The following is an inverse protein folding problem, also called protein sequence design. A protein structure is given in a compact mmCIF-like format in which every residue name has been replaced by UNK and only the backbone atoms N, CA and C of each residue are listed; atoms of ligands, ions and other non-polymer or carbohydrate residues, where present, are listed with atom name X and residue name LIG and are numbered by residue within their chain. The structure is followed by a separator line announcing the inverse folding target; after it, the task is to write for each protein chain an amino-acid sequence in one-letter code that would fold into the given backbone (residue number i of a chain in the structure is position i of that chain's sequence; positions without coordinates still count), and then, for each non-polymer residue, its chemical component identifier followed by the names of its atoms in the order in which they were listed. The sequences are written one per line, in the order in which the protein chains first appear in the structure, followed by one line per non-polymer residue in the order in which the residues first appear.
data_IF_625468976183
#
_entry.id   IF_625468976183
#
_cell.length_a   1.000
_cell.length_b   1.000
_cell.length_c   1.000
_cell.angle_alpha   90.00
_cell.angle_beta   90.00
_cell.angle_gamma   90.00
#
_symmetry.space_group_name_H-M   'P 1'
#
loop_
_entity.id
_entity.type
_entity.pdbx_description
1 polymer ?
#
# COMPACT_ATOMS: atom_id res chain seq x y z
N UNK A 1 32.98 19.09 -2.85
CA UNK A 1 31.31 18.83 -2.53
C UNK A 1 31.00 17.55 -3.02
N UNK A 2 31.22 16.69 -2.16
CA UNK A 2 30.99 15.57 -3.15
C UNK A 2 29.44 14.95 -3.50
N UNK A 3 29.93 14.41 -4.85
CA UNK A 3 28.67 14.63 -5.80
C UNK A 3 28.81 12.88 -5.24
N UNK A 4 27.79 12.41 -4.62
CA UNK A 4 27.09 10.96 -4.24
C UNK A 4 26.44 10.63 -5.49
N UNK A 5 27.65 9.46 -6.51
CA UNK A 5 26.83 8.91 -7.73
C UNK A 5 26.39 7.54 -7.42
N UNK A 6 25.24 7.26 -7.70
CA UNK A 6 24.91 6.14 -7.56
C UNK A 6 25.16 5.34 -9.57
N UNK A 7 25.62 4.47 -8.72
CA UNK A 7 25.95 3.53 -9.78
C UNK A 7 25.10 1.91 -9.92
N UNK A 8 24.37 2.47 -11.04
CA UNK A 8 22.77 1.32 -11.27
C UNK A 8 23.48 0.36 -12.41
N UNK A 9 23.60 -0.64 -12.57
CA UNK A 9 24.72 -1.66 -13.56
C UNK A 9 25.88 -1.25 -14.17
N UNK A 10 25.31 -0.44 -15.57
CA UNK A 10 26.76 0.11 -16.11
C UNK A 10 26.16 1.72 -15.68
N UNK A 11 24.91 2.29 -15.49
CA UNK A 11 24.74 3.62 -15.53
C UNK A 11 25.57 4.12 -14.38
N UNK A 12 26.04 5.41 -14.04
CA UNK A 12 26.80 6.02 -13.19
C UNK A 12 25.76 7.62 -13.25
N UNK A 13 25.01 7.13 -12.09
CA UNK A 13 23.71 8.35 -11.83
C UNK A 13 24.62 9.73 -10.76
N UNK A 14 25.17 10.70 -11.29
CA UNK A 14 25.10 11.78 -10.28
C UNK A 14 24.44 12.88 -9.78
N UNK A 15 23.90 13.16 -8.76
CA UNK A 15 22.91 14.51 -8.95
C UNK A 15 22.34 15.06 -10.02
N UNK A 16 22.44 15.27 -10.36
CA UNK A 16 21.33 16.23 -11.61
C UNK A 16 21.02 15.16 -12.33
N UNK A 17 21.59 14.03 -12.73
CA UNK A 17 21.44 12.78 -13.62
C UNK A 17 20.19 11.78 -13.00
N UNK A 18 20.43 11.98 -11.87
CA UNK A 18 19.40 11.27 -10.65
C UNK A 18 18.04 11.76 -10.91
N UNK A 19 17.93 13.33 -10.55
CA UNK A 19 16.82 13.84 -10.82
C UNK A 19 16.23 13.67 -11.95
N UNK A 20 17.02 14.18 -13.54
CA UNK A 20 16.82 13.39 -14.97
C UNK A 20 16.48 12.19 -15.04
N UNK A 21 16.50 11.38 -14.39
CA UNK A 21 16.15 9.71 -14.26
C UNK A 21 14.73 9.73 -13.98
N UNK A 22 14.91 10.58 -12.66
CA UNK A 22 13.53 10.27 -11.87
C UNK A 22 12.33 10.88 -12.51
N UNK A 23 12.83 11.94 -13.36
CA UNK A 23 11.77 12.34 -14.41
C UNK A 23 11.65 11.96 -15.98
N UNK A 24 12.61 11.17 -16.38
CA UNK A 24 12.49 10.30 -17.24
C UNK A 24 11.16 9.15 -16.82
N UNK A 25 11.49 8.33 -15.64
CA UNK A 25 11.17 7.54 -15.60
C UNK A 25 9.16 7.48 -14.89
N UNK A 26 8.69 8.94 -14.85
CA UNK A 26 8.02 9.21 -14.02
C UNK A 26 7.95 8.98 -12.45
N UNK A 27 8.49 8.88 -12.02
CA UNK A 27 9.02 8.32 -10.88
C UNK A 27 9.01 9.72 -9.60
N UNK A 28 9.24 11.22 -10.14
CA UNK A 28 9.12 12.55 -9.31
C UNK A 28 7.45 12.03 -8.79
N UNK A 29 6.10 12.29 -9.30
CA UNK A 29 5.12 12.12 -8.95
C UNK A 29 4.88 11.83 -7.79
N UNK A 30 5.33 9.88 -8.00
CA UNK A 30 5.61 9.06 -6.77
C UNK A 30 6.37 9.72 -6.11
N UNK A 31 7.35 10.37 -5.79
CA UNK A 31 8.35 10.50 -4.89
C UNK A 31 7.59 11.74 -3.92
N UNK A 32 6.61 12.97 -5.11
CA UNK A 32 6.10 13.93 -4.20
C UNK A 32 5.19 13.92 -3.49
N UNK A 33 4.08 12.52 -4.34
CA UNK A 33 3.25 11.90 -3.26
C UNK A 33 3.55 11.16 -2.43
N UNK A 34 4.83 10.69 -1.64
CA UNK A 34 5.65 10.45 -0.68
C UNK A 34 5.56 10.99 -0.29
N UNK A 35 6.44 12.36 -0.07
CA UNK A 35 6.83 13.59 0.38
C UNK A 35 5.46 14.08 0.98
N UNK A 36 4.77 14.71 0.30
CA UNK A 36 3.32 15.66 0.60
C UNK A 36 2.68 14.33 1.39
N UNK A 37 2.39 12.87 1.39
CA UNK A 37 2.39 11.75 2.43
C UNK A 37 2.57 11.89 3.65
N UNK A 38 3.49 12.24 4.26
CA UNK A 38 5.19 12.73 5.31
C UNK A 38 4.07 13.61 6.02
N UNK A 39 4.03 14.45 5.48
CA UNK A 39 3.02 15.85 6.39
C UNK A 39 1.73 15.28 6.97
N UNK A 40 1.00 14.81 6.41
CA UNK A 40 0.22 13.99 6.96
C UNK A 40 0.26 12.79 7.75
N UNK A 41 0.93 11.86 7.22
CA UNK A 41 2.14 10.79 8.73
C UNK A 41 1.94 11.10 9.81
N UNK A 42 2.67 12.62 9.93
CA UNK A 42 3.05 13.14 11.06
C UNK A 42 1.54 13.12 12.24
N UNK A 43 0.78 13.48 11.57
CA UNK A 43 -0.93 13.57 12.23
C UNK A 43 -1.36 12.59 12.85
N UNK A 44 -0.41 11.37 12.65
CA UNK A 44 -1.09 9.54 12.76
C UNK A 44 -0.45 9.24 13.96
N UNK A 45 -1.20 9.41 15.20
CA UNK A 45 -0.09 9.21 16.46
C UNK A 45 -0.38 7.52 16.13
N UNK A 46 0.51 6.83 16.87
CA UNK A 46 0.80 5.15 16.68
C UNK A 46 0.61 5.18 18.31
N UNK A 47 0.13 3.83 18.75
CA UNK A 47 0.14 3.60 19.36
C UNK A 47 1.39 2.22 20.16
N UNK A 48 1.81 2.00 21.20
CA UNK A 48 2.69 1.09 21.76
C UNK A 48 1.81 -0.54 21.21
N UNK A 49 1.02 -0.73 21.69
CA UNK A 49 0.12 -1.62 21.40
C UNK A 49 0.30 -2.10 20.23
N UNK A 50 -0.21 -0.45 19.01
CA UNK A 50 0.16 -1.40 17.37
C UNK A 50 1.28 -1.34 16.93
N UNK A 51 2.48 -0.78 17.36
CA UNK A 51 3.82 -1.05 16.82
C UNK A 51 4.26 -2.82 17.58
N UNK A 52 4.15 -2.97 18.47
CA UNK A 52 4.37 -4.20 19.12
C UNK A 52 3.91 -5.05 17.91
N UNK A 53 2.44 -5.08 18.06
CA UNK A 53 1.61 -6.16 17.54
C UNK A 53 2.18 -6.35 15.55
N UNK A 54 2.39 -5.19 15.61
CA UNK A 54 3.41 -5.81 14.15
C UNK A 54 4.34 -5.69 13.77
N UNK A 55 4.89 -5.67 14.87
CA UNK A 55 6.76 -5.88 14.68
C UNK A 55 6.89 -7.70 15.04
N UNK A 56 5.45 -7.99 16.12
CA UNK A 56 6.03 -9.39 16.93
C UNK A 56 4.93 -10.04 15.82
N UNK A 57 3.64 -10.02 15.34
CA UNK A 57 2.30 -10.35 14.73
C UNK A 57 1.58 -10.03 15.54
N UNK A 58 0.10 -10.25 15.25
CA UNK A 58 -1.07 -11.26 16.22
C UNK A 58 -0.63 -12.03 17.08
N UNK A 59 -0.50 -12.02 17.97
CA UNK A 59 0.00 -12.81 19.73
C UNK A 59 -0.80 -12.54 20.57
N UNK A 60 -1.22 -13.20 21.11
CA UNK A 60 -1.86 -13.11 22.81
C UNK A 60 -0.84 -12.73 23.41
N UNK A 61 0.59 -12.21 23.18
CA UNK A 61 1.56 -11.67 24.33
C UNK A 61 1.20 -10.30 24.86
N UNK A 62 1.27 -10.07 26.03
CA UNK A 62 1.12 -8.88 26.47
C UNK A 62 2.68 -8.11 26.04
N UNK A 63 2.04 -6.74 26.12
CA UNK A 63 3.11 -5.86 25.69
C UNK A 63 4.69 -5.92 26.92
N UNK A 64 5.50 -6.09 26.67
CA UNK A 64 6.79 -5.70 27.38
C UNK A 64 6.38 -4.74 28.36
N UNK A 65 6.65 -4.61 29.82
CA UNK A 65 6.47 -3.17 30.48
C UNK A 65 7.64 -2.72 29.90
N UNK A 66 9.24 -2.32 29.71
CA UNK A 66 9.47 -1.87 28.79
C UNK A 66 9.81 -1.65 27.65
N UNK A 67 8.92 -0.68 27.00
CA UNK A 67 8.61 -0.96 25.39
C UNK A 67 9.90 -0.63 24.69
N UNK A 68 10.59 0.11 25.20
CA UNK A 68 11.93 0.79 24.37
C UNK A 68 13.03 0.07 24.73
N UNK A 69 13.54 -1.22 26.03
CA UNK A 69 14.01 -2.33 25.85
C UNK A 69 13.90 -3.33 24.91
N UNK A 70 12.68 -3.73 25.00
CA UNK A 70 11.91 -4.78 23.79
C UNK A 70 12.35 -4.35 22.08
N UNK A 71 12.38 -2.62 22.20
CA UNK A 71 12.84 -2.16 20.63
C UNK A 71 14.62 -2.41 20.15
N UNK A 72 14.91 -2.31 21.58
CA UNK A 72 16.07 -2.11 21.41
C UNK A 72 16.88 -3.78 20.73
N UNK A 73 16.51 -5.21 21.63
CA UNK A 73 16.13 -6.10 21.21
C UNK A 73 15.89 -6.51 19.82
N UNK A 74 14.69 -6.17 19.52
CA UNK A 74 14.15 -6.55 18.40
C UNK A 74 15.24 -5.72 17.42
N UNK A 75 15.67 -5.02 17.55
CA UNK A 75 16.59 -4.63 16.22
C UNK A 75 18.19 -5.26 16.04
N UNK A 76 18.17 -5.33 17.51
CA UNK A 76 19.59 -6.62 17.52
C UNK A 76 19.45 -7.82 16.68
N UNK A 77 18.57 -8.35 17.57
CA UNK A 77 17.83 -9.45 16.60
C UNK A 77 17.64 -9.68 15.03
N UNK A 78 17.28 -8.81 14.61
CA UNK A 78 16.86 -8.25 13.23
C UNK A 78 17.85 -7.61 12.45
N UNK A 79 19.13 -7.51 13.06
CA UNK A 79 20.07 -6.56 12.89
C UNK A 79 19.86 -5.36 11.97
N UNK A 80 18.45 -4.56 12.31
CA UNK A 80 17.97 -3.33 12.01
C UNK A 80 18.60 -2.10 12.68
N UNK A 81 18.84 -1.24 12.07
CA UNK A 81 19.60 0.00 12.37
C UNK A 81 18.17 1.06 13.10
N UNK A 82 18.49 1.72 14.35
CA UNK A 82 17.23 2.75 14.77
C UNK A 82 16.72 3.59 13.76
N UNK A 83 18.09 4.22 12.81
CA UNK A 83 17.39 5.26 11.90
C UNK A 83 16.10 4.23 11.03
N UNK A 84 16.82 3.18 10.40
CA UNK A 84 15.87 2.34 10.10
C UNK A 84 14.66 1.67 10.19
N UNK A 85 14.63 1.14 11.87
CA UNK A 85 13.30 1.10 11.86
C UNK A 85 12.48 2.48 12.38
N UNK A 86 12.52 3.35 12.82
CA UNK A 86 11.72 5.00 12.23
C UNK A 86 11.58 5.03 11.03
N UNK A 87 12.49 5.31 10.36
CA UNK A 87 12.00 5.89 8.96
C UNK A 87 11.85 5.28 7.99
N UNK A 88 11.78 3.90 8.03
CA UNK A 88 11.29 2.68 6.76
C UNK A 88 9.70 1.98 7.95
N UNK A 89 10.40 1.22 8.96
CA UNK A 89 9.24 0.01 9.65
C UNK A 89 7.80 1.01 10.16
N UNK A 90 8.37 2.12 10.89
CA UNK A 90 7.21 2.65 11.38
C UNK A 90 6.66 3.77 10.61
N UNK A 91 6.90 4.66 9.85
CA UNK A 91 6.62 4.72 8.56
C UNK A 91 5.72 4.21 8.07
N UNK A 92 6.24 3.16 7.49
CA UNK A 92 5.17 2.18 6.49
C UNK A 92 3.84 1.73 7.82
N UNK A 93 3.66 1.88 9.08
CA UNK A 93 2.97 1.60 10.09
C UNK A 93 2.22 2.72 10.03
N UNK A 94 2.16 4.11 10.13
CA UNK A 94 1.57 5.28 10.17
C UNK A 94 1.06 5.36 8.79
N UNK A 95 1.60 4.88 7.39
CA UNK A 95 0.83 4.79 6.55
C UNK A 95 -0.23 3.77 6.35
N UNK A 96 -0.24 2.59 6.91
CA UNK A 96 -1.18 1.76 6.78
C UNK A 96 -2.72 2.46 7.76
N UNK A 97 -2.00 3.03 9.15
CA UNK A 97 -2.95 3.55 10.06
C UNK A 97 -3.77 4.40 9.30
N UNK A 98 -2.98 5.59 8.57
CA UNK A 98 -3.67 6.65 7.97
C UNK A 98 -4.45 6.14 6.64
N UNK A 99 -4.25 4.67 5.80
CA UNK A 99 -5.23 4.39 5.18
C UNK A 99 -6.08 3.61 5.64
N UNK A 100 -6.42 3.12 6.53
CA UNK A 100 -7.34 2.64 7.66
C UNK A 100 -8.18 3.82 7.94
N UNK A 101 -7.48 4.87 8.70
CA UNK A 101 -8.64 5.96 9.05
C UNK A 101 -9.15 6.71 7.56
N UNK A 102 -8.22 6.53 7.11
CA UNK A 102 -9.35 7.48 5.82
C UNK A 102 -9.58 6.58 4.65
N UNK A 103 -9.48 5.68 4.49
CA UNK A 103 -9.84 5.22 3.31
C UNK A 103 -10.63 3.57 3.81
N UNK A 104 -11.03 3.18 4.97
CA UNK A 104 -11.50 1.87 5.34
C UNK A 104 -13.39 1.95 5.24
N UNK A 105 -13.77 3.25 5.59
CA UNK A 105 -15.34 3.84 5.52
C UNK A 105 -15.36 4.28 3.96
N UNK A 106 -14.65 4.65 3.31
CA UNK A 106 -14.62 5.01 1.95
C UNK A 106 -14.33 3.84 1.02
N UNK A 107 -14.05 2.92 1.25
CA UNK A 107 -13.98 1.91 0.44
C UNK A 107 -15.08 0.83 0.43
N UNK A 108 -15.23 1.10 1.77
CA UNK A 108 -16.62 0.15 1.87
C UNK A 108 -17.80 0.86 0.65
N UNK A 109 -17.50 2.10 1.48
CA UNK A 109 -19.06 3.06 0.25
C UNK A 109 -18.75 3.03 -1.09
N UNK A 110 -17.70 3.47 -1.65
CA UNK A 110 -17.23 3.52 -3.07
C UNK A 110 -17.13 2.01 -3.55
N UNK A 111 -17.18 0.80 -2.85
CA UNK A 111 -17.22 -0.89 -3.24
C UNK A 111 -18.52 -1.01 -3.82
N UNK A 112 -19.26 -0.27 -2.10
CA UNK A 112 -21.29 -0.68 -2.88
C UNK A 112 -21.22 0.29 -3.76
N UNK A 113 -21.38 1.42 -4.21
CA UNK A 113 -21.16 2.66 -5.67
C UNK A 113 -21.12 1.52 -6.72
N UNK A 114 -19.47 1.41 -6.67
CA UNK A 114 -18.66 0.44 -7.98
C UNK A 114 -19.13 -1.29 -8.02
N UNK A 115 -19.95 -1.82 -7.25
CA UNK A 115 -20.79 -3.04 -7.14
C UNK A 115 -21.40 -2.81 -8.43
N UNK A 116 -22.33 -2.01 -8.39
CA UNK A 116 -23.32 -2.18 -9.38
C UNK A 116 -22.61 -1.62 -11.27
N UNK A 117 -21.36 -1.44 -11.15
CA UNK A 117 -20.63 -1.11 -12.32
C UNK A 117 -19.67 -2.10 -12.66
N UNK A 118 -18.99 -2.94 -11.54
CA UNK A 118 -18.28 -4.69 -11.67
C UNK A 118 -19.12 -5.11 -11.35
N UNK A 119 -20.19 -5.84 -11.15
CA UNK A 119 -20.99 -6.74 -11.65
C UNK A 119 -21.38 -6.54 -13.39
N UNK A 120 -20.48 -7.29 -13.99
CA UNK A 120 -20.11 -8.06 -15.34
C UNK A 120 -20.93 -8.71 -15.24
N UNK A 121 -22.40 -8.92 -15.34
CA UNK A 121 -23.02 -10.31 -15.92
C UNK A 121 -22.09 -10.60 -17.27
N UNK A 122 -21.37 -11.93 -17.24
CA UNK A 122 -20.70 -12.42 -18.21
C UNK A 122 -22.05 -13.00 -18.77
N UNK A 123 -22.70 -12.39 -19.73
CA UNK A 123 -23.17 -12.62 -21.33
C UNK A 123 -22.39 -13.46 -21.48
N UNK A 124 -22.47 -14.79 -21.59
CA UNK A 124 -21.99 -16.06 -22.52
C UNK A 124 -22.90 -15.86 -23.41
N UNK A 125 -22.23 -15.45 -24.20
CA UNK A 125 -22.68 -15.45 -25.91
C UNK A 125 -23.02 -16.28 -26.50
N UNK A 126 -23.72 -17.34 -26.26
CA UNK A 126 -23.93 -18.57 -27.07
C UNK A 126 -24.53 -17.84 -28.27
N UNK A 127 -23.37 -17.96 -29.50
CA UNK A 127 -23.93 -17.63 -30.85
C UNK A 127 -24.57 -18.90 -31.68
N UNK A 128 -25.85 -19.45 -31.40
CA UNK A 128 -26.21 -20.38 -32.52
C UNK A 128 -26.76 -19.73 -33.82
N UNK A 129 -25.71 -20.49 -34.19
CA UNK A 129 -25.82 -20.07 -35.58
C UNK A 129 -27.16 -21.47 -36.57
N UNK A 130 -27.86 -20.96 -36.18
CA UNK A 130 -29.31 -21.89 -37.06
C UNK A 130 -30.35 -20.86 -37.65
N UNK A 131 -30.06 -20.58 -39.00
CA UNK A 131 -31.12 -19.51 -39.64
C UNK A 131 -32.85 -20.63 -39.73
N UNK A 132 -33.20 -20.51 -38.25
CA UNK A 132 -34.53 -20.47 -38.89
C UNK A 132 -35.35 -20.38 -37.13
N UNK A 133 -36.35 -18.91 -37.64
CA UNK A 133 -37.38 -19.07 -37.14
C UNK A 133 -37.71 -18.92 -35.51
N UNK A 134 -37.46 -18.21 -34.58
CA UNK A 134 -38.73 -17.61 -34.06
C UNK A 134 -39.09 -18.15 -32.39
N UNK A 135 -38.42 -17.76 -31.41
CA UNK A 135 -39.28 -17.19 -30.35
C UNK A 135 -37.94 -16.52 -29.37
N UNK A 136 -38.83 -15.41 -28.37
CA UNK A 136 -37.43 -14.91 -27.38
C UNK A 136 -37.76 -15.55 -26.46
N UNK A 137 -36.68 -15.95 -25.47
CA UNK A 137 -36.55 -16.96 -24.23
C UNK A 137 -35.92 -15.92 -23.04
N UNK A 138 -36.67 -15.31 -22.47
CA UNK A 138 -35.93 -14.83 -21.70
C UNK A 138 -36.13 -15.40 -20.26
N UNK A 139 -34.76 -15.74 -19.88
CA UNK A 139 -34.44 -16.42 -18.25
C UNK A 139 -34.41 -15.21 -17.19
N UNK A 140 -35.10 -15.00 -16.68
CA UNK A 140 -35.06 -14.55 -15.23
C UNK A 140 -34.45 -15.26 -14.04
N UNK A 141 -33.32 -15.11 -14.00
CA UNK A 141 -32.70 -16.18 -12.64
C UNK A 141 -32.63 -15.07 -11.63
N UNK A 142 -34.09 -15.26 -10.40
CA UNK A 142 -33.95 -15.20 -9.56
C UNK A 142 -33.83 -15.96 -8.57
N UNK A 143 -33.02 -16.41 -7.53
CA UNK A 143 -32.77 -16.92 -6.37
C UNK A 143 -31.53 -16.75 -5.72
#
# INVERSE_FOLDING_TARGET
MDNSCLKIGERLLCGDQIIAALVEYKLFDLLIGQVILDQFLDEVSLTEQEVYTALVGENDVPIPEDFAEFLVQWCEQNHVTWDYLDRVIIRDLRVEKFKYLYFDRRVETEFLQTKLELDQVEYSRIQVNDFFSGSRVIFPNSR
#
